data_IF_355941915663
#
_entry.id   IF_355941915663
#
_cell.length_a   1.000
_cell.length_b   1.000
_cell.length_c   1.000
_cell.angle_alpha   90.00
_cell.angle_beta   90.00
_cell.angle_gamma   90.00
#
_symmetry.space_group_name_H-M   'P 1'
#
loop_
_entity.id
_entity.type
_entity.pdbx_description
1 polymer ?
#
# COMPACT_ATOMS: atom_id res chain seq x y z
N UNK A 1 68.73 62.53 21.29
CA UNK A 1 70.19 62.62 20.56
C UNK A 1 68.88 62.29 18.85
N UNK A 2 68.52 63.63 18.23
CA UNK A 2 68.10 63.57 16.71
C UNK A 2 66.57 62.40 16.70
N UNK A 3 65.87 62.67 15.71
CA UNK A 3 65.30 64.01 14.68
C UNK A 3 64.01 63.52 14.30
N UNK A 4 63.13 64.61 14.34
CA UNK A 4 62.56 65.40 13.41
C UNK A 4 62.26 64.62 11.81
N UNK A 5 61.04 65.23 11.13
CA UNK A 5 60.83 65.63 9.86
C UNK A 5 59.89 63.81 8.93
N UNK A 6 58.65 64.12 8.63
CA UNK A 6 58.38 64.52 6.84
C UNK A 6 57.86 62.94 6.73
N UNK A 7 56.45 63.44 6.56
CA UNK A 7 55.30 63.10 4.87
C UNK A 7 56.20 62.56 4.12
N UNK A 8 55.22 61.57 3.62
CA UNK A 8 54.73 61.11 2.32
C UNK A 8 53.71 60.19 1.77
N UNK A 9 52.89 60.75 1.40
CA UNK A 9 51.86 59.74 0.63
C UNK A 9 51.81 59.67 -0.68
N UNK A 10 52.08 58.19 -1.28
CA UNK A 10 51.47 57.53 -2.57
C UNK A 10 51.34 56.19 -2.44
N UNK A 11 49.98 56.11 -2.65
CA UNK A 11 49.40 55.41 -4.22
C UNK A 11 50.26 53.87 -4.05
N UNK A 12 49.53 53.02 -3.34
CA UNK A 12 49.57 51.35 -4.29
C UNK A 12 47.89 51.28 -3.65
N UNK A 13 47.48 51.92 -4.79
CA UNK A 13 45.73 51.40 -4.93
C UNK A 13 45.70 50.66 -5.55
N UNK A 14 46.70 49.76 -5.98
CA UNK A 14 46.49 48.41 -7.43
C UNK A 14 46.90 47.39 -7.21
N UNK A 15 47.00 46.87 -6.05
CA UNK A 15 47.42 45.37 -5.34
C UNK A 15 46.26 44.76 -4.02
N UNK A 16 45.31 45.20 -4.13
CA UNK A 16 44.34 44.87 -3.00
C UNK A 16 42.85 44.24 -4.26
N UNK A 17 43.39 43.93 -5.47
CA UNK A 17 42.07 43.55 -6.72
C UNK A 17 42.26 41.80 -6.77
N UNK A 18 43.01 41.34 -6.08
CA UNK A 18 43.65 39.94 -6.42
C UNK A 18 43.07 38.71 -4.94
N UNK A 19 42.61 39.42 -4.06
CA UNK A 19 42.18 38.83 -2.83
C UNK A 19 40.56 38.61 -2.97
N UNK A 20 40.09 39.03 -3.83
CA UNK A 20 38.60 38.78 -4.31
C UNK A 20 37.88 37.69 -4.89
N UNK A 21 39.16 36.58 -5.89
CA UNK A 21 38.71 35.77 -6.47
C UNK A 21 38.75 34.09 -5.80
N UNK A 22 39.06 33.98 -4.68
CA UNK A 22 38.85 32.71 -3.63
C UNK A 22 37.81 32.62 -2.86
N UNK A 23 36.90 33.01 -3.39
CA UNK A 23 35.27 32.91 -2.65
C UNK A 23 34.07 31.75 -3.61
N UNK A 24 34.93 30.93 -4.66
CA UNK A 24 33.91 30.07 -4.93
C UNK A 24 34.51 28.40 -5.08
N UNK A 25 35.27 28.32 -3.89
CA UNK A 25 34.87 26.69 -3.44
C UNK A 25 34.49 27.05 -2.42
N UNK A 26 33.11 26.56 -2.36
CA UNK A 26 32.55 26.05 -1.40
C UNK A 26 32.95 24.58 -1.35
N UNK A 27 33.77 24.29 -0.47
CA UNK A 27 33.34 22.49 -0.44
C UNK A 27 31.79 22.35 -0.08
N UNK A 28 31.57 21.77 -1.04
CA UNK A 28 30.41 20.53 -0.86
C UNK A 28 30.53 20.16 0.24
N UNK A 29 29.34 20.57 0.77
CA UNK A 29 29.17 19.81 2.21
C UNK A 29 28.65 18.73 1.60
N UNK A 30 29.78 17.18 2.23
CA UNK A 30 28.87 16.35 2.32
C UNK A 30 28.44 16.32 3.52
N UNK A 31 27.33 16.04 2.58
CA UNK A 31 26.24 15.20 3.76
C UNK A 31 26.63 13.48 4.02
N UNK A 32 27.43 14.10 5.06
CA UNK A 32 27.76 13.06 5.74
C UNK A 32 26.18 12.07 6.25
N UNK A 33 25.86 11.39 5.34
CA UNK A 33 24.68 10.65 6.17
C UNK A 33 25.24 9.41 7.00
N UNK A 34 25.41 10.04 8.23
CA UNK A 34 25.40 9.58 9.12
C UNK A 34 24.16 8.31 9.46
N UNK A 35 24.23 6.86 9.00
CA UNK A 35 23.29 6.16 9.34
C UNK A 35 23.13 6.16 10.81
N UNK A 36 22.70 7.13 11.71
CA UNK A 36 22.00 6.46 12.87
C UNK A 36 21.00 6.94 13.13
N UNK A 37 19.61 6.51 12.18
CA UNK A 37 18.24 6.59 12.86
C UNK A 37 17.57 4.85 12.59
N UNK A 38 18.27 4.39 13.09
CA UNK A 38 17.41 3.05 12.83
C UNK A 38 16.34 3.12 13.95
N UNK A 39 15.20 3.92 13.26
CA UNK A 39 13.95 3.70 13.11
C UNK A 39 13.58 2.72 12.88
N UNK A 40 12.78 1.63 13.53
CA UNK A 40 12.42 0.87 12.75
C UNK A 40 11.43 0.94 12.27
N UNK A 41 11.72 1.29 10.55
CA UNK A 41 10.72 0.76 9.64
C UNK A 41 10.10 -0.45 9.47
N UNK A 42 9.14 -0.74 9.95
CA UNK A 42 7.85 -1.44 10.18
C UNK A 42 7.59 -1.79 8.71
N UNK A 43 8.42 -2.06 7.64
CA UNK A 43 7.82 -3.30 6.56
C UNK A 43 7.16 -4.62 6.90
N UNK A 44 6.01 -4.38 6.91
CA UNK A 44 5.20 -5.10 6.97
C UNK A 44 5.95 -6.45 6.02
N UNK A 45 6.64 -7.63 6.06
CA UNK A 45 6.80 -8.74 5.00
C UNK A 45 5.35 -9.63 5.27
N UNK A 46 4.44 -9.96 4.25
CA UNK A 46 3.60 -10.65 4.41
C UNK A 46 3.96 -11.34 2.60
N UNK A 47 3.96 -12.68 3.08
CA UNK A 47 4.19 -14.01 2.64
C UNK A 47 3.25 -14.67 2.30
N UNK A 48 2.59 -14.70 1.20
CA UNK A 48 1.20 -15.12 1.26
C UNK A 48 1.26 -16.92 0.42
N UNK A 49 2.62 -16.98 -0.08
CA UNK A 49 2.96 -18.40 -1.32
C UNK A 49 2.84 -19.98 -0.43
N UNK A 50 2.08 -20.25 0.83
CA UNK A 50 2.27 -21.45 1.19
C UNK A 50 1.36 -22.25 1.75
N UNK A 51 0.04 -21.13 1.78
CA UNK A 51 -1.26 -21.61 1.77
C UNK A 51 -2.65 -21.47 0.85
N UNK A 52 -1.74 -20.99 -0.41
CA UNK A 52 -3.51 -20.87 -1.21
C UNK A 52 -3.85 -22.09 -2.14
N UNK A 53 -5.55 -22.08 -1.70
CA UNK A 53 -5.86 -22.81 -2.56
C UNK A 53 -6.37 -22.40 -4.47
N UNK A 54 -5.61 -23.28 -5.08
CA UNK A 54 -5.63 -22.79 -6.61
C UNK A 54 -6.31 -23.71 -7.41
N UNK A 55 -7.41 -23.01 -7.66
CA UNK A 55 -8.62 -23.73 -8.98
C UNK A 55 -8.86 -22.90 -10.15
N UNK A 56 -8.58 -23.69 -11.18
CA UNK A 56 -9.10 -23.35 -12.44
C UNK A 56 -10.38 -22.55 -12.92
N UNK A 57 -11.37 -22.57 -11.77
CA UNK A 57 -12.91 -22.17 -11.74
C UNK A 57 -12.51 -20.68 -10.77
N UNK A 58 -13.60 -20.00 -11.51
CA UNK A 58 -13.76 -18.84 -10.82
C UNK A 58 -14.74 -19.33 -9.61
N UNK A 59 -14.57 -18.85 -8.40
CA UNK A 59 -15.34 -19.71 -7.55
C UNK A 59 -16.46 -17.89 -6.59
N UNK A 60 -17.91 -18.21 -7.11
CA UNK A 60 -18.44 -17.61 -5.71
C UNK A 60 -19.59 -18.16 -5.00
N UNK A 61 -19.36 -17.61 -3.95
CA UNK A 61 -19.99 -18.02 -2.55
C UNK A 61 -20.39 -16.73 -2.05
N UNK A 62 -22.28 -17.32 -1.97
CA UNK A 62 -23.18 -16.47 -1.33
C UNK A 62 -24.15 -17.21 -0.71
N UNK A 63 -25.38 -16.52 -0.36
CA UNK A 63 -26.42 -17.40 0.60
C UNK A 63 -27.79 -18.15 -0.78
N UNK A 64 -27.27 -18.33 -1.72
CA UNK A 64 -27.45 -19.24 -2.61
C UNK A 64 -26.90 -20.42 -3.12
N UNK A 65 -25.80 -20.39 -2.63
CA UNK A 65 -24.56 -21.78 -2.72
C UNK A 65 -23.13 -20.82 -2.76
N UNK A 66 -22.92 -22.31 -3.17
CA UNK A 66 -21.45 -22.14 -4.04
C UNK A 66 -21.08 -23.04 -5.79
N UNK A 67 -21.17 -21.85 -6.03
CA UNK A 67 -20.38 -21.61 -7.66
C UNK A 67 -19.10 -22.00 -8.20
N UNK A 68 -18.44 -23.13 -8.87
CA UNK A 68 -17.32 -22.77 -9.70
C UNK A 68 -17.76 -22.73 -11.05
N UNK A 69 -17.50 -22.24 -11.44
CA UNK A 69 -17.29 -22.04 -13.11
C UNK A 69 -16.37 -21.20 -13.66
N UNK A 70 -16.05 -21.61 -15.18
CA UNK A 70 -15.09 -21.34 -15.69
C UNK A 70 -15.94 -20.72 -17.79
N UNK A 71 -14.74 -20.61 -18.49
CA UNK A 71 -15.91 -20.10 -19.89
C UNK A 71 -14.64 -21.70 -20.75
N UNK A 72 -13.74 -21.79 -20.54
CA UNK A 72 -13.32 -23.45 -21.41
C UNK A 72 -13.50 -24.52 -20.28
N UNK A 73 -13.03 -25.96 -21.48
CA UNK A 73 -12.95 -26.70 -20.54
C UNK A 73 -14.30 -27.20 -19.96
N UNK A 74 -14.33 -28.83 -20.02
CA UNK A 74 -15.33 -29.67 -19.13
C UNK A 74 -15.22 -30.01 -18.10
N UNK A 75 -15.76 -29.88 -16.74
CA UNK A 75 -17.23 -29.49 -16.65
C UNK A 75 -16.83 -27.69 -16.59
N UNK A 76 -17.87 -26.94 -16.92
CA UNK A 76 -18.61 -25.36 -17.23
C UNK A 76 -18.69 -25.13 -16.07
N UNK A 77 -19.54 -25.55 -15.49
CA UNK A 77 -20.31 -25.12 -13.95
C UNK A 77 -20.15 -26.71 -13.26
N UNK A 78 -19.96 -26.39 -11.69
CA UNK A 78 -20.39 -26.99 -10.30
C UNK A 78 -20.71 -26.02 -9.46
N UNK A 79 -21.86 -26.23 -9.04
CA UNK A 79 -22.78 -25.73 -8.02
C UNK A 79 -23.04 -26.76 -7.37
N UNK A 80 -22.95 -26.63 -5.90
CA UNK A 80 -23.27 -27.43 -4.63
C UNK A 80 -24.43 -26.21 -3.58
N UNK A 81 -25.98 -26.93 -2.91
CA UNK A 81 -26.31 -26.24 -2.16
C UNK A 81 -27.26 -27.48 -1.72
N UNK A 82 -27.33 -27.08 -0.12
CA UNK A 82 -28.26 -27.69 0.78
C UNK A 82 -27.51 -29.34 0.96
N UNK A 83 -26.60 -29.69 0.27
CA UNK A 83 -25.83 -30.59 0.05
C UNK A 83 -25.91 -31.60 -1.30
N UNK A 84 -27.21 -31.15 -1.84
CA UNK A 84 -27.10 -31.44 -3.33
C UNK A 84 -25.84 -31.01 -4.64
N UNK A 85 -25.23 -31.44 -5.34
CA UNK A 85 -24.15 -31.49 -6.65
C UNK A 85 -25.30 -31.41 -7.80
N UNK A 86 -24.41 -30.25 -8.65
CA UNK A 86 -25.19 -29.94 -9.97
C UNK A 86 -23.67 -30.07 -10.72
N UNK A 87 -23.79 -30.46 -11.75
CA UNK A 87 -22.55 -30.44 -12.57
C UNK A 87 -23.70 -29.88 -14.12
N UNK A 88 -22.62 -28.51 -14.67
CA UNK A 88 -23.64 -28.30 -15.93
C UNK A 88 -25.20 -28.24 -15.56
N UNK A 89 -25.78 -27.80 -15.03
CA UNK A 89 -27.12 -27.92 -14.35
C UNK A 89 -27.84 -29.63 -14.14
N UNK A 90 -27.20 -30.40 -14.36
CA UNK A 90 -27.60 -31.84 -14.54
C UNK A 90 -27.42 -32.04 -12.74
N UNK A 91 -28.26 -32.77 -11.88
CA UNK A 91 -28.21 -32.85 -10.53
C UNK A 91 -27.80 -34.74 -10.67
N UNK A 92 -26.36 -34.52 -9.62
CA UNK A 92 -25.45 -35.64 -9.64
C UNK A 92 -26.48 -36.78 -8.60
N UNK A 93 -26.41 -38.10 -8.64
CA UNK A 93 -26.80 -39.08 -7.99
C UNK A 93 -25.58 -39.25 -6.95
N UNK A 94 -25.19 -38.18 -5.16
CA UNK A 94 -24.14 -38.65 -4.62
C UNK A 94 -24.97 -39.18 -3.10
N UNK A 95 -23.89 -40.16 -2.31
CA UNK A 95 -23.69 -40.40 -1.69
C UNK A 95 -24.47 -39.74 -0.68
N UNK A 96 -25.07 -40.16 0.98
CA UNK A 96 -25.53 -39.63 1.87
C UNK A 96 -24.57 -38.78 2.60
N UNK A 97 -23.11 -39.79 2.34
CA UNK A 97 -21.88 -39.52 3.16
C UNK A 97 -21.07 -37.93 2.57
N UNK A 98 -21.30 -38.08 1.31
CA UNK A 98 -21.05 -37.33 0.45
C UNK A 98 -21.76 -35.52 0.30
N UNK A 99 -23.27 -35.87 0.41
CA UNK A 99 -24.28 -34.50 0.70
C UNK A 99 -23.73 -34.04 1.99
N UNK A 100 -23.49 -34.82 2.79
CA UNK A 100 -22.51 -34.15 4.09
C UNK A 100 -21.72 -32.91 4.15
N UNK A 101 -21.15 -34.08 3.49
CA UNK A 101 -19.59 -33.21 3.61
C UNK A 101 -19.63 -31.90 2.48
N UNK A 102 -20.77 -32.16 1.54
CA UNK A 102 -20.67 -31.04 0.58
C UNK A 102 -21.75 -29.58 1.93
N UNK A 103 -22.39 -29.88 2.21
CA UNK A 103 -23.12 -29.00 3.29
C UNK A 103 -22.33 -28.62 4.24
N UNK A 104 -21.36 -28.99 5.14
CA UNK A 104 -20.61 -28.94 5.88
C UNK A 104 -19.69 -27.83 5.29
N UNK A 105 -19.07 -28.32 4.41
CA UNK A 105 -18.18 -27.27 3.36
C UNK A 105 -19.09 -26.16 3.04
N UNK A 106 -20.05 -26.21 2.34
CA UNK A 106 -21.27 -25.23 2.33
C UNK A 106 -21.42 -23.98 3.25
N UNK A 107 -21.34 -24.67 4.33
CA UNK A 107 -21.56 -23.74 5.61
C UNK A 107 -20.68 -23.24 6.35
N UNK A 108 -19.23 -23.89 5.98
CA UNK A 108 -17.93 -23.29 6.54
C UNK A 108 -17.64 -22.14 5.67
N UNK A 109 -17.61 -22.05 4.47
CA UNK A 109 -17.30 -21.34 3.30
C UNK A 109 -18.19 -19.88 3.40
N UNK A 110 -19.29 -20.36 3.37
CA UNK A 110 -20.23 -19.15 3.88
C UNK A 110 -20.16 -18.64 5.46
N UNK A 111 -19.90 -19.43 6.01
CA UNK A 111 -19.37 -18.35 7.55
C UNK A 111 -17.87 -17.50 7.34
N UNK A 112 -17.53 -17.65 6.73
CA UNK A 112 -15.96 -17.08 5.80
C UNK A 112 -16.53 -15.24 5.13
N UNK A 113 -17.60 -15.32 4.42
CA UNK A 113 -17.81 -14.25 3.85
C UNK A 113 -18.33 -13.21 4.67
N UNK A 114 -18.94 -13.04 6.33
CA UNK A 114 -18.78 -11.61 6.65
C UNK A 114 -17.28 -11.31 7.18
N UNK A 115 -16.18 -11.98 7.31
CA UNK A 115 -14.90 -11.44 7.41
C UNK A 115 -14.38 -11.27 6.35
N UNK A 116 -14.51 -11.82 5.18
CA UNK A 116 -13.25 -11.34 3.96
C UNK A 116 -14.49 -9.88 3.39
N UNK A 117 -15.85 -9.70 4.03
CA UNK A 117 -16.35 -8.62 3.61
C UNK A 117 -15.73 -7.45 4.52
N UNK A 118 -15.46 -7.82 5.80
CA UNK A 118 -14.67 -6.99 6.72
C UNK A 118 -13.29 -6.37 6.37
N UNK A 119 -12.60 -7.26 5.78
CA UNK A 119 -11.43 -7.57 5.31
C UNK A 119 -11.08 -6.15 4.17
N UNK A 120 -12.31 -6.08 3.32
CA UNK A 120 -12.48 -5.05 2.03
C UNK A 120 -12.98 -4.26 2.57
N UNK A 121 -13.79 -3.90 3.59
CA UNK A 121 -14.04 -2.79 4.40
C UNK A 121 -13.07 -1.96 5.04
N UNK A 122 -11.79 -2.67 5.73
CA UNK A 122 -10.78 -2.30 6.47
C UNK A 122 -9.67 -1.22 5.40
N UNK A 123 -9.72 -2.28 4.41
CA UNK A 123 -8.79 -1.70 3.04
C UNK A 123 -9.16 -0.55 2.71
N UNK A 124 -10.52 -0.29 2.40
CA UNK A 124 -11.18 0.88 1.75
C UNK A 124 -10.80 2.15 2.52
N UNK A 125 -10.37 1.91 4.58
CA UNK A 125 -10.51 2.79 5.14
C UNK A 125 -8.96 2.59 5.12
N UNK A 126 -8.38 2.12 5.26
CA UNK A 126 -6.71 2.01 4.83
C UNK A 126 -6.88 3.26 3.68
N UNK A 127 -7.39 3.00 2.65
CA UNK A 127 -7.00 4.29 1.45
C UNK A 127 -7.65 5.48 1.28
N UNK A 128 -8.75 5.69 2.03
CA UNK A 128 -8.97 7.12 2.58
C UNK A 128 -8.35 7.71 3.62
N UNK A 129 -7.55 6.75 4.91
CA UNK A 129 -6.41 7.36 5.85
C UNK A 129 -5.11 8.06 4.60
N UNK A 130 -4.62 7.48 3.78
CA UNK A 130 -3.61 7.42 2.65
C UNK A 130 -3.47 8.62 2.04
N UNK A 131 -4.72 8.41 1.61
CA UNK A 131 -5.16 9.60 0.55
C UNK A 131 -5.39 11.10 2.01
N UNK A 132 -6.07 10.69 2.71
CA UNK A 132 -6.35 11.99 3.75
C UNK A 132 -4.59 12.82 4.08
N UNK A 133 -3.69 11.53 4.52
CA UNK A 133 -2.71 12.15 4.69
C UNK A 133 -2.14 12.55 3.50
N UNK A 134 -1.93 12.44 2.64
CA UNK A 134 -1.37 13.50 0.98
C UNK A 134 -1.40 14.20 0.82
N UNK A 135 -3.10 14.76 1.11
CA UNK A 135 -3.57 15.90 0.71
C UNK A 135 -3.41 17.25 2.05
N UNK A 136 -3.10 16.52 3.20
CA UNK A 136 -2.33 17.47 4.34
C UNK A 136 -1.27 17.87 3.89
N UNK A 137 -0.41 16.82 4.13
CA UNK A 137 0.98 17.64 3.14
C UNK A 137 0.77 18.01 2.37
N UNK A 138 0.38 17.77 1.08
CA UNK A 138 0.37 18.80 -0.31
C UNK A 138 -0.60 20.42 0.10
N UNK A 139 -1.30 19.92 0.77
CA UNK A 139 -2.34 21.66 0.63
C UNK A 139 -1.89 22.25 2.50
N UNK A 140 -0.75 21.17 3.32
CA UNK A 140 -0.81 22.07 4.43
C UNK A 140 -2.13 22.24 5.43
N UNK A 141 -3.09 21.56 4.75
CA UNK A 141 -4.54 22.11 5.61
C UNK A 141 -5.31 20.38 5.56
N UNK A 142 -5.79 20.11 7.43
CA UNK A 142 -6.34 19.35 8.02
C UNK A 142 -7.54 19.72 7.56
N UNK A 143 -8.05 20.58 7.08
CA UNK A 143 -9.63 20.68 6.40
C UNK A 143 -9.80 20.11 5.41
N UNK A 144 -8.90 20.02 4.58
CA UNK A 144 -8.96 19.48 2.92
C UNK A 144 -8.88 18.18 3.17
N UNK A 145 -8.34 17.10 4.33
CA UNK A 145 -8.11 16.09 4.43
C UNK A 145 -9.42 15.45 5.59
N UNK A 146 -9.79 16.20 6.08
CA UNK A 146 -11.54 16.34 6.47
C UNK A 146 -12.44 16.02 5.37
N UNK A 147 -12.61 16.20 3.77
CA UNK A 147 -12.90 16.37 3.04
C UNK A 147 -13.56 14.64 2.76
N UNK A 148 -12.07 14.12 2.67
CA UNK A 148 -11.83 12.70 2.17
C UNK A 148 -12.37 11.95 3.05
N UNK A 149 -12.43 12.33 4.22
CA UNK A 149 -12.93 11.33 5.67
C UNK A 149 -14.92 11.71 5.07
N UNK A 150 -15.43 12.88 4.68
CA UNK A 150 -16.60 12.78 4.60
C UNK A 150 -16.86 12.21 2.68
N UNK A 151 -15.85 11.85 2.50
CA UNK A 151 -15.94 10.40 1.06
C UNK A 151 -16.03 9.37 1.72
N UNK A 152 -15.23 8.81 2.51
CA UNK A 152 -15.39 7.34 3.42
C UNK A 152 -16.78 7.48 4.00
N UNK A 153 -17.24 8.22 4.67
CA UNK A 153 -18.92 7.89 5.05
C UNK A 153 -19.69 7.61 4.32
N UNK A 154 -19.94 8.11 2.91
CA UNK A 154 -20.69 8.11 1.86
C UNK A 154 -20.37 6.25 0.96
N UNK A 155 -19.09 5.90 1.51
CA UNK A 155 -19.17 4.32 0.86
C UNK A 155 -19.65 3.34 1.08
#
# INVERSE_FOLDING_TARGET
MLDAFTTAARSMRTLLWLALLAAVFSPHARADQTDKHDAPRHRAHVSSHQCGLSTPFNVLADSGGIWLYRDSDWPREIFFHGGELSIDHKVQQISAADARRLWEMEQQTRALMPQVAGIAHDVIDLSYDALGGVIEVMTGSALNARKIERLRERA
#
